data_IF_147582041487
#
_entry.id   IF_147582041487
#
_cell.length_a   1.000
_cell.length_b   1.000
_cell.length_c   1.000
_cell.angle_alpha   90.00
_cell.angle_beta   90.00
_cell.angle_gamma   90.00
#
_symmetry.space_group_name_H-M   'P 1'
#
loop_
_entity.id
_entity.type
_entity.pdbx_description
1 polymer ?
#
# COMPACT_ATOMS: atom_id res chain seq x y z
N UNK A 1 7.64 3.33 15.07
CA UNK A 1 6.32 3.38 13.72
C UNK A 1 6.33 2.04 13.06
N UNK A 2 4.45 1.67 13.38
CA UNK A 2 4.35 0.40 12.39
C UNK A 2 4.78 0.61 11.12
N UNK A 3 5.32 -0.53 10.97
CA UNK A 3 6.30 -0.71 9.17
C UNK A 3 5.11 -0.43 8.55
N UNK A 4 5.91 0.13 7.44
CA UNK A 4 4.83 0.55 6.02
C UNK A 4 4.51 -0.41 5.44
N UNK A 5 5.36 -1.84 5.54
CA UNK A 5 4.43 -2.55 4.74
C UNK A 5 3.73 -3.56 5.64
N UNK A 6 3.13 -3.56 6.81
CA UNK A 6 1.72 -3.59 7.63
C UNK A 6 0.81 -2.68 7.30
N UNK A 7 0.89 -1.64 6.90
CA UNK A 7 0.03 -0.95 6.48
C UNK A 7 -0.43 -1.05 5.16
N UNK A 8 0.86 -0.99 4.25
CA UNK A 8 0.22 -1.68 2.84
C UNK A 8 -0.22 -2.98 3.07
N UNK A 9 0.23 -3.76 3.45
CA UNK A 9 -0.62 -5.21 3.19
C UNK A 9 -2.14 -4.94 3.72
N UNK A 10 -2.00 -4.61 5.06
CA UNK A 10 -3.11 -4.34 5.41
C UNK A 10 -4.59 -3.20 4.45
N UNK A 11 -3.92 -2.66 3.97
CA UNK A 11 -4.81 -1.53 3.02
C UNK A 11 -4.91 -2.32 1.98
N UNK A 12 -3.93 -3.48 0.95
CA UNK A 12 -4.41 -4.06 -0.13
C UNK A 12 -5.59 -5.17 0.26
N UNK A 13 -5.22 -5.93 1.71
CA UNK A 13 -6.19 -7.02 2.16
C UNK A 13 -7.66 -5.74 2.30
N UNK A 14 -7.27 -5.01 3.18
CA UNK A 14 -8.98 -4.19 3.43
C UNK A 14 -9.51 -3.66 2.08
N UNK A 15 -8.79 -3.77 0.84
CA UNK A 15 -9.68 -3.26 0.09
C UNK A 15 -9.85 -4.43 -0.53
N UNK A 16 -11.15 -4.70 -0.47
CA UNK A 16 -11.83 -6.31 -1.32
C UNK A 16 -11.38 -6.13 -2.60
N UNK A 17 -10.94 -5.31 -3.37
CA UNK A 17 -10.44 -5.26 -4.59
C UNK A 17 -9.99 -7.18 -4.83
N UNK A 18 -10.68 -8.14 -5.64
CA UNK A 18 -10.13 -9.48 -6.05
C UNK A 18 -9.16 -8.93 -7.40
N UNK A 19 -8.84 -8.03 -7.84
CA UNK A 19 -8.19 -7.32 -8.70
C UNK A 19 -7.11 -6.63 -8.21
N UNK A 20 -6.59 -6.77 -6.87
CA UNK A 20 -5.97 -5.71 -6.19
C UNK A 20 -6.28 -4.30 -6.49
N UNK A 21 -5.13 -3.21 -5.47
CA UNK A 21 -5.79 -2.05 -4.99
C UNK A 21 -4.57 -0.73 -5.97
N UNK A 22 -4.75 0.32 -6.44
CA UNK A 22 -3.94 1.09 -6.87
C UNK A 22 -3.27 2.10 -5.72
N UNK A 23 -2.07 2.44 -6.13
CA UNK A 23 -1.27 3.47 -4.84
C UNK A 23 -2.28 4.55 -4.26
N UNK A 24 -3.10 5.05 -5.32
CA UNK A 24 -3.55 6.05 -4.61
C UNK A 24 -5.05 5.35 -3.60
N UNK A 25 -5.33 4.17 -3.95
CA UNK A 25 -6.54 3.67 -2.67
C UNK A 25 -5.34 2.92 -1.72
N UNK A 26 -4.43 2.50 -2.23
CA UNK A 26 -4.07 1.89 -0.59
C UNK A 26 -3.42 3.24 -0.18
N UNK A 27 -3.10 4.19 -0.53
CA UNK A 27 -3.01 5.38 0.21
C UNK A 27 -4.26 5.72 0.70
N UNK A 28 -5.75 6.26 0.35
CA UNK A 28 -6.81 6.43 0.98
C UNK A 28 -7.28 5.84 1.80
N UNK A 29 -6.83 4.00 1.53
CA UNK A 29 -7.26 3.13 2.73
C UNK A 29 -6.16 3.73 4.17
N UNK A 30 -5.15 3.82 3.90
CA UNK A 30 -4.16 4.22 5.08
C UNK A 30 -4.86 5.24 5.70
N UNK A 31 -4.85 6.01 4.50
CA UNK A 31 -5.53 7.81 4.93
C UNK A 31 -6.22 7.51 5.72
N UNK A 32 -7.95 6.51 5.81
CA UNK A 32 -9.00 6.68 6.31
C UNK A 32 -8.69 5.86 7.73
N UNK A 33 -7.52 4.87 8.41
CA UNK A 33 -7.25 4.00 8.77
C UNK A 33 -6.67 4.52 9.60
N UNK A 34 -5.36 5.72 9.24
CA UNK A 34 -4.16 6.71 10.29
C UNK A 34 -4.52 7.74 10.39
N UNK A 35 -5.72 8.31 10.05
CA UNK A 35 -5.87 9.57 10.40
C UNK A 35 -5.14 10.27 11.70
N UNK A 36 -4.33 11.37 11.05
CA UNK A 36 -3.80 11.80 12.58
C UNK A 36 -2.40 11.26 12.49
N UNK A 37 -1.71 10.47 12.07
CA UNK A 37 0.02 9.53 11.83
C UNK A 37 0.24 10.27 10.63
N UNK A 38 0.23 10.56 9.82
CA UNK A 38 0.80 10.72 8.67
C UNK A 38 1.13 11.97 7.96
N UNK A 39 2.64 11.75 7.85
CA UNK A 39 3.56 12.78 7.59
C UNK A 39 3.15 13.14 6.13
N UNK A 40 3.22 14.66 5.69
CA UNK A 40 2.86 15.26 4.46
C UNK A 40 3.69 14.61 3.21
N UNK A 41 5.08 13.91 3.34
CA UNK A 41 5.19 12.98 2.87
C UNK A 41 5.01 11.43 2.47
N UNK A 42 3.77 11.27 3.15
CA UNK A 42 3.28 9.76 3.08
C UNK A 42 3.32 9.32 1.85
N UNK A 43 2.71 10.01 0.91
CA UNK A 43 2.27 9.96 -0.89
C UNK A 43 3.71 9.44 -1.00
N UNK A 44 4.87 10.05 -1.25
CA UNK A 44 6.23 9.95 -1.60
C UNK A 44 7.04 8.71 -1.04
N UNK A 45 6.43 8.06 0.15
CA UNK A 45 7.05 7.17 0.93
C UNK A 45 6.58 6.23 0.53
N UNK A 46 5.30 6.20 0.81
CA UNK A 46 4.59 4.98 0.31
C UNK A 46 4.87 4.85 -1.17
N UNK A 47 5.24 5.05 -2.63
CA UNK A 47 5.65 5.13 -3.84
C UNK A 47 6.68 4.04 -3.80
N UNK A 48 7.96 4.87 -2.37
CA UNK A 48 8.80 4.48 -2.13
C UNK A 48 8.58 2.74 -1.43
N UNK A 49 8.15 2.61 -0.86
CA UNK A 49 7.71 1.50 0.18
C UNK A 49 7.01 0.52 -0.66
N UNK A 50 5.78 0.47 -1.78
CA UNK A 50 5.72 -0.14 -2.89
C UNK A 50 6.73 -0.96 -3.80
N UNK A 51 7.73 0.08 -4.07
CA UNK A 51 8.68 -0.36 -4.93
C UNK A 51 9.31 -1.20 -3.99
N UNK A 52 9.53 -0.83 -2.48
CA UNK A 52 10.26 -2.33 -2.14
C UNK A 52 9.91 -3.29 -1.87
N UNK A 53 8.09 -2.98 -1.78
CA UNK A 53 7.35 -4.18 -1.61
C UNK A 53 7.46 -5.25 -3.09
N UNK A 54 7.28 -4.73 -4.18
CA UNK A 54 7.18 -5.32 -5.19
C UNK A 54 8.97 -5.95 -5.14
N UNK A 55 9.90 -5.83 -5.33
CA UNK A 55 11.13 -5.91 -5.52
C UNK A 55 11.52 -7.34 -4.38
N UNK A 56 10.83 -7.09 -3.46
CA UNK A 56 10.79 -8.20 -2.24
C UNK A 56 10.02 -9.40 -2.19
N UNK A 57 9.09 -9.41 -3.68
CA UNK A 57 8.07 -10.23 -4.13
C UNK A 57 7.35 -10.53 -3.30
N UNK A 58 7.13 -9.65 -2.27
CA UNK A 58 5.99 -9.50 -1.28
C UNK A 58 4.27 -8.97 -1.92
N UNK A 59 4.55 -8.55 -3.18
CA UNK A 59 3.20 -7.64 -3.46
C UNK A 59 3.58 -7.75 -5.29
N UNK A 60 3.12 -7.94 -6.43
CA UNK A 60 3.06 -7.64 -7.55
C UNK A 60 2.52 -6.87 -7.83
N UNK A 61 2.89 -5.79 -8.91
CA UNK A 61 2.73 -4.64 -9.64
C UNK A 61 1.87 -5.23 -10.96
N UNK A 62 0.46 -5.12 -11.23
CA UNK A 62 0.21 -5.67 -12.52
C UNK A 62 -0.02 -4.45 -13.31
N UNK A 63 0.55 -3.27 -13.74
CA UNK A 63 0.22 -2.33 -14.54
C UNK A 63 0.30 -0.95 -13.64
N UNK A 64 -1.01 -0.90 -12.60
CA UNK A 64 -1.34 0.47 -12.34
C UNK A 64 -1.56 0.37 -10.97
N UNK A 65 -2.06 -1.71 -10.75
CA UNK A 65 -2.46 -2.46 -9.21
C UNK A 65 -1.84 -2.93 -9.06
N UNK A 66 -1.28 -3.04 -7.92
CA UNK A 66 -0.59 -4.44 -6.74
C UNK A 66 -1.47 -5.18 -6.17
N UNK A 67 -1.07 -6.15 -5.89
CA UNK A 67 -1.82 -7.16 -5.42
C UNK A 67 -0.75 -8.20 -4.63
N UNK A 68 -1.68 -8.28 -3.52
CA UNK A 68 -0.90 -9.71 -2.77
C UNK A 68 -0.69 -10.78 -3.37
N UNK A 69 0.29 -11.31 -4.05
CA UNK A 69 0.57 -12.41 -4.46
C UNK A 69 0.15 -13.21 -3.59
N UNK A 70 -0.42 -15.21 -4.23
CA UNK A 70 -1.41 -15.88 -2.99
C UNK A 70 0.26 -16.53 -2.66
#
# INVERSE_FOLDING_TARGET
>A
HPKYAVMVRDAIVSTKQRKGASALSIAKAIQSKHKGQLPDNFRKMLTLQLRKLVRSGRIVKDQSKFRCTP
#
